data_IF_991384970207
#
_entry.id   IF_991384970207
#
_cell.length_a   1.000
_cell.length_b   1.000
_cell.length_c   1.000
_cell.angle_alpha   90.00
_cell.angle_beta   90.00
_cell.angle_gamma   90.00
#
_symmetry.space_group_name_H-M   'P 1'
#
loop_
_entity.id
_entity.type
_entity.pdbx_description
1 polymer ?
#
# COMPACT_ATOMS: atom_id res chain seq x y z
N UNK A 1 7.10 26.50 14.43
CA UNK A 1 8.12 25.40 14.37
C UNK A 1 7.30 24.20 14.87
N UNK A 2 6.63 24.34 13.52
CA UNK A 2 6.01 22.55 13.75
C UNK A 2 6.10 22.10 12.84
N UNK A 3 6.45 22.34 11.47
CA UNK A 3 6.80 21.89 10.24
C UNK A 3 7.69 20.52 10.36
N UNK A 4 8.41 20.29 11.21
CA UNK A 4 9.62 18.76 11.80
C UNK A 4 8.50 18.01 11.98
N UNK A 5 7.69 18.07 12.78
CA UNK A 5 6.39 17.40 13.59
C UNK A 5 5.62 16.36 12.40
N UNK A 6 5.10 17.59 11.67
CA UNK A 6 4.44 17.03 10.40
C UNK A 6 5.00 16.10 9.73
N UNK A 7 6.20 16.55 9.39
CA UNK A 7 7.03 15.69 8.27
C UNK A 7 7.72 14.50 8.86
N UNK A 8 8.15 13.90 10.16
CA UNK A 8 8.59 12.74 10.94
C UNK A 8 6.86 12.19 10.69
N UNK A 9 5.68 12.47 11.52
CA UNK A 9 4.50 11.72 10.91
C UNK A 9 4.40 11.29 9.56
N UNK A 10 4.36 11.67 8.63
CA UNK A 10 3.96 11.41 7.29
C UNK A 10 5.00 10.59 6.83
N UNK A 11 6.51 10.81 6.99
CA UNK A 11 7.42 9.80 7.00
C UNK A 11 6.71 8.68 7.51
N UNK A 12 6.47 8.54 8.62
CA UNK A 12 6.05 6.86 9.36
C UNK A 12 5.12 6.39 8.93
N UNK A 13 3.83 7.52 8.46
CA UNK A 13 2.60 6.70 7.84
C UNK A 13 3.05 6.42 6.67
N UNK A 14 4.17 6.55 5.20
CA UNK A 14 4.58 6.23 4.10
C UNK A 14 5.08 5.01 4.37
N UNK A 15 5.99 4.91 5.58
CA UNK A 15 6.83 3.44 6.00
C UNK A 15 5.78 2.04 6.20
N UNK A 16 4.49 2.80 7.07
CA UNK A 16 3.66 1.68 7.35
C UNK A 16 3.24 1.27 6.07
N UNK A 17 2.70 2.04 5.04
CA UNK A 17 2.18 1.82 3.78
C UNK A 17 3.18 1.02 2.63
N UNK A 18 4.14 1.35 3.07
CA UNK A 18 5.44 0.13 1.93
C UNK A 18 5.36 -1.10 2.71
N UNK A 19 5.36 -0.88 4.02
CA UNK A 19 5.05 -2.34 4.44
C UNK A 19 3.68 -3.37 4.81
N UNK A 20 2.77 -2.92 4.43
CA UNK A 20 1.08 -3.43 3.97
C UNK A 20 1.31 -3.59 2.80
N UNK A 21 1.98 -2.60 1.92
CA UNK A 21 2.37 -2.90 0.40
C UNK A 21 3.03 -4.53 0.49
N UNK A 22 4.12 -4.87 1.09
CA UNK A 22 5.26 -5.58 1.05
C UNK A 22 4.08 -6.95 1.81
N UNK A 23 3.29 -6.89 2.53
CA UNK A 23 2.63 -7.89 3.48
C UNK A 23 1.72 -8.60 1.85
N UNK A 24 0.70 -7.04 1.58
CA UNK A 24 -0.38 -7.73 0.19
C UNK A 24 0.42 -8.76 -0.71
N UNK A 25 2.04 -8.50 -1.42
CA UNK A 25 2.17 -9.11 -1.63
C UNK A 25 2.92 -10.44 -1.44
N UNK A 26 3.63 -10.79 -0.19
CA UNK A 26 4.03 -11.83 0.42
C UNK A 26 2.45 -12.90 1.08
N UNK A 27 1.04 -12.03 0.67
CA UNK A 27 0.05 -13.15 1.47
C UNK A 27 -0.43 -13.73 -0.70
N UNK A 28 -0.18 -13.00 -1.70
CA UNK A 28 -0.60 -13.38 -2.68
C UNK A 28 0.19 -14.65 -3.30
N UNK A 29 2.21 -14.54 -2.99
CA UNK A 29 2.70 -15.41 -3.18
C UNK A 29 2.26 -16.98 -2.27
N UNK A 30 2.11 -16.81 -1.12
CA UNK A 30 1.94 -17.69 -0.11
C UNK A 30 0.66 -18.13 -0.82
N UNK A 31 -0.76 -17.41 -1.11
CA UNK A 31 -1.54 -18.17 -1.51
C UNK A 31 -1.72 -18.83 -2.88
N UNK A 32 -0.80 -18.45 -3.83
CA UNK A 32 -0.26 -19.21 -4.92
C UNK A 32 0.47 -20.34 -4.97
N UNK A 33 1.29 -19.95 -4.21
CA UNK A 33 2.80 -20.74 -4.24
C UNK A 33 2.99 -22.19 -3.56
N UNK A 34 1.60 -22.77 -3.23
CA UNK A 34 1.43 -23.99 -3.05
C UNK A 34 0.26 -24.90 -4.22
N UNK A 35 -0.06 -23.85 -4.86
CA UNK A 35 -1.44 -24.66 -6.18
C UNK A 35 -0.48 -25.01 -7.19
N UNK A 36 -1.09 -25.56 -7.91
CA UNK A 36 -0.75 -26.20 -9.40
C UNK A 36 -1.88 -26.66 -9.99
N UNK A 37 -2.15 -26.28 -11.83
CA UNK A 37 -3.13 -26.63 -11.91
C UNK A 37 -4.53 -25.55 -12.40
N UNK A 38 -5.56 -26.78 -12.11
CA UNK A 38 -7.09 -25.77 -12.04
C UNK A 38 -7.36 -24.91 -10.57
N UNK A 39 -6.89 -25.84 -9.70
CA UNK A 39 -6.75 -24.96 -8.24
C UNK A 39 -5.99 -23.69 -8.38
N UNK A 40 -5.11 -23.89 -8.90
CA UNK A 40 -4.03 -22.39 -9.16
C UNK A 40 -4.61 -21.35 -10.36
N UNK A 41 -5.35 -21.68 -11.03
CA UNK A 41 -5.91 -20.85 -11.94
C UNK A 41 -7.02 -20.14 -11.38
N UNK A 42 -7.65 -20.69 -10.83
CA UNK A 42 -9.00 -20.06 -9.99
C UNK A 42 -8.78 -19.49 -8.38
N UNK A 43 -7.52 -19.86 -8.12
CA UNK A 43 -7.01 -19.34 -7.07
C UNK A 43 -6.32 -17.82 -6.95
N UNK A 44 -5.56 -17.58 -8.18
CA UNK A 44 -4.70 -16.37 -9.00
C UNK A 44 -5.81 -15.59 -9.04
N UNK A 45 -7.01 -15.71 -9.59
CA UNK A 45 -8.11 -14.77 -10.49
C UNK A 45 -8.21 -13.84 -8.97
N UNK A 46 -8.54 -14.90 -7.81
CA UNK A 46 -9.23 -14.16 -6.61
C UNK A 46 -8.16 -13.61 -6.01
N UNK A 47 -7.14 -14.12 -5.31
CA UNK A 47 -5.63 -13.53 -5.13
C UNK A 47 -5.26 -12.35 -6.03
N UNK A 48 -5.22 -12.37 -6.88
CA UNK A 48 -4.65 -11.02 -7.53
C UNK A 48 -5.58 -10.02 -7.77
N UNK A 49 -6.91 -10.49 -7.74
CA UNK A 49 -8.03 -9.39 -7.67
C UNK A 49 -7.91 -8.39 -5.92
N UNK A 50 -7.42 -9.55 -5.12
CA UNK A 50 -7.33 -8.80 -4.00
C UNK A 50 -6.09 -7.83 -3.24
N UNK A 51 -4.92 -8.58 -4.10
CA UNK A 51 -3.77 -8.26 -4.66
C UNK A 51 -3.88 -6.32 -5.16
N UNK A 52 -4.44 -6.12 -6.69
CA UNK A 52 -4.84 -5.10 -7.13
C UNK A 52 -5.49 -4.05 -5.78
N UNK A 53 -6.69 -4.69 -5.09
CA UNK A 53 -7.79 -3.81 -4.65
C UNK A 53 -6.66 -3.64 -3.44
N UNK A 54 -5.36 -4.33 -2.85
CA UNK A 54 -5.15 -4.02 -1.52
C UNK A 54 -3.38 -2.31 -1.99
N UNK A 55 -3.41 -2.86 -3.23
CA UNK A 55 -2.35 -1.96 -4.14
C UNK A 55 -3.17 -0.71 -3.93
N UNK A 56 -4.29 -0.53 -4.76
CA UNK A 56 -4.91 0.75 -5.06
C UNK A 56 -5.31 1.60 -4.10
N UNK A 57 -5.81 0.77 -2.89
CA UNK A 57 -6.19 1.09 -1.72
C UNK A 57 -4.57 1.91 -1.09
N UNK A 58 -3.55 1.22 -1.13
CA UNK A 58 -2.17 2.08 -0.53
C UNK A 58 -1.72 2.95 -1.37
N UNK A 59 -1.82 3.20 -2.80
CA UNK A 59 -1.54 4.24 -3.34
C UNK A 59 -2.63 5.37 -3.27
N UNK A 60 -3.69 5.15 -3.16
CA UNK A 60 -4.51 6.30 -2.53
C UNK A 60 -4.34 6.99 -1.43
N UNK A 61 -3.91 6.24 -0.43
CA UNK A 61 -3.48 6.43 0.97
C UNK A 61 -1.96 7.57 0.55
N UNK A 62 -0.93 6.57 0.00
CA UNK A 62 0.01 7.63 -0.82
C UNK A 62 -0.39 8.88 -0.98
N UNK A 63 -0.82 8.81 -2.27
CA UNK A 63 -1.60 10.08 -2.49
C UNK A 63 -2.53 11.21 -2.29
N UNK A 64 -2.85 10.78 -0.85
CA UNK A 64 -3.83 11.60 0.53
C UNK A 64 -2.43 12.25 1.04
N UNK A 65 -1.40 11.51 1.59
CA UNK A 65 -0.22 11.82 2.25
C UNK A 65 0.50 13.22 1.56
N UNK A 66 0.31 12.29 0.31
CA UNK A 66 1.60 13.54 -0.54
C UNK A 66 1.18 14.55 -0.89
N UNK A 67 -0.27 14.29 -1.34
CA UNK A 67 -1.06 15.85 -1.60
C UNK A 67 -0.96 16.67 0.06
N UNK A 68 -1.22 16.44 1.03
CA UNK A 68 -1.53 16.89 2.30
C UNK A 68 -0.08 17.62 2.55
N UNK A 69 1.20 16.82 2.28
CA UNK A 69 2.46 18.19 2.64
C UNK A 69 2.65 19.12 1.72
N UNK A 70 2.05 18.81 0.61
CA UNK A 70 2.46 20.24 -0.37
C UNK A 70 1.19 20.93 -0.11
N UNK A 71 -0.86 20.91 0.20
CA UNK A 71 -1.05 22.22 1.28
C UNK A 71 -0.78 22.64 1.75
N UNK A 72 -0.12 22.03 2.73
CA UNK A 72 0.66 22.79 3.95
C UNK A 72 1.52 23.93 3.77
N UNK A 73 2.41 23.35 2.37
CA UNK A 73 3.89 24.26 2.64
C UNK A 73 3.11 25.47 1.58
N UNK A 74 1.69 26.03 1.11
CA UNK A 74 1.58 26.48 0.16
C UNK A 74 0.67 27.75 1.03
N UNK A 75 0.35 27.61 2.51
CA UNK A 75 0.26 28.82 3.62
C UNK A 75 1.47 29.89 4.12
N UNK A 76 2.33 30.15 3.63
CA UNK A 76 3.38 30.84 3.96
C UNK A 76 3.75 32.54 3.34
#
# INVERSE_FOLDING_TARGET
MTTFAADHDTDRQLRELDDRMRTAWDDYRNSTTELAGVEYEDAELISWERLQQALDDVASERQRLSGAVREDDSDH
#
